data_IF_629251248147
#
_entry.id   IF_629251248147
#
_cell.length_a   1.000
_cell.length_b   1.000
_cell.length_c   1.000
_cell.angle_alpha   90.00
_cell.angle_beta   90.00
_cell.angle_gamma   90.00
#
_symmetry.space_group_name_H-M   'P 1'
#
loop_
_entity.id
_entity.type
_entity.pdbx_description
1 polymer ?
#
# COMPACT_ATOMS: atom_id res chain seq x y z
N UNK A 1 -9.31 29.56 -5.57
CA UNK A 1 -9.31 28.88 -3.95
C UNK A 1 -9.02 28.05 -3.90
N UNK A 2 -7.61 28.58 -3.06
CA UNK A 2 -6.64 26.99 -2.52
C UNK A 2 -6.64 26.67 -1.41
N UNK A 3 -7.47 25.43 -1.26
CA UNK A 3 -7.43 24.47 -0.18
C UNK A 3 -6.19 24.33 0.45
N UNK A 4 -5.55 24.92 1.17
CA UNK A 4 -4.66 24.13 1.50
C UNK A 4 -4.80 23.47 3.10
N UNK A 5 -4.38 22.33 3.67
CA UNK A 5 -4.52 22.11 5.16
C UNK A 5 -4.32 23.44 6.48
N UNK A 6 -3.22 24.45 5.82
CA UNK A 6 -2.85 25.49 6.42
C UNK A 6 -3.64 26.39 6.80
N UNK A 7 -4.76 27.01 5.97
CA UNK A 7 -5.81 27.72 4.90
C UNK A 7 -7.14 26.82 6.50
N UNK A 8 -6.99 25.81 6.18
CA UNK A 8 -8.14 25.22 6.86
C UNK A 8 -8.10 25.22 9.31
N UNK A 9 -6.62 24.98 9.09
CA UNK A 9 -5.67 25.50 10.42
C UNK A 9 -6.00 26.58 10.90
N UNK A 10 -5.83 27.99 10.05
CA UNK A 10 -5.66 28.89 10.51
C UNK A 10 -7.21 29.57 10.91
N UNK A 11 -8.25 29.14 9.84
CA UNK A 11 -9.57 29.23 9.96
C UNK A 11 -10.28 28.84 11.39
N UNK A 12 -9.57 27.53 11.88
CA UNK A 12 -10.29 26.89 13.52
C UNK A 12 -9.13 27.99 14.76
N UNK A 13 -8.26 29.03 14.17
CA UNK A 13 -7.66 29.83 15.30
C UNK A 13 -6.72 28.87 15.95
N UNK A 14 -6.19 27.73 14.87
CA UNK A 14 -4.76 27.02 15.64
C UNK A 14 -3.68 27.68 15.10
N UNK A 15 -2.70 27.83 15.96
CA UNK A 15 -1.58 28.68 15.95
C UNK A 15 -0.97 27.33 16.04
N UNK A 16 -0.12 26.59 14.84
CA UNK A 16 0.79 25.46 15.18
C UNK A 16 1.72 25.69 16.12
N UNK A 17 1.99 25.43 17.44
CA UNK A 17 3.38 24.81 17.73
C UNK A 17 4.14 24.14 17.19
N UNK A 18 5.27 24.83 16.44
CA UNK A 18 5.80 24.00 15.25
C UNK A 18 7.08 22.75 16.14
N UNK A 19 7.01 23.10 17.41
CA UNK A 19 7.36 22.33 18.84
C UNK A 19 7.04 20.99 18.85
N UNK A 20 5.49 21.27 18.96
CA UNK A 20 4.09 19.87 19.37
C UNK A 20 4.75 19.34 17.94
N UNK A 21 4.38 19.54 16.65
CA UNK A 21 4.78 18.61 15.76
C UNK A 21 5.97 18.12 15.19
N UNK A 22 6.99 18.72 15.74
CA UNK A 22 8.29 18.13 15.42
C UNK A 22 8.45 17.08 16.69
N UNK A 23 8.23 17.42 18.11
CA UNK A 23 7.78 16.33 19.41
C UNK A 23 7.06 14.75 19.03
N UNK A 24 5.36 14.93 18.27
CA UNK A 24 5.01 14.34 17.61
C UNK A 24 5.16 13.22 16.53
N UNK A 25 5.43 13.77 15.67
CA UNK A 25 6.21 13.32 14.20
C UNK A 25 6.20 11.70 14.52
N UNK A 26 7.20 11.67 14.67
CA UNK A 26 8.36 10.33 14.72
C UNK A 26 7.12 9.57 15.55
N UNK A 27 7.03 9.41 17.37
CA UNK A 27 5.93 8.96 17.85
C UNK A 27 5.13 8.56 16.78
N UNK A 28 4.05 9.40 15.92
CA UNK A 28 2.92 8.53 15.33
C UNK A 28 3.22 8.01 14.14
N UNK A 29 4.95 8.09 13.70
CA UNK A 29 4.80 7.42 12.69
C UNK A 29 5.36 5.78 12.87
N UNK A 30 5.61 6.07 13.90
CA UNK A 30 5.99 4.64 14.38
C UNK A 30 5.01 3.91 15.20
N UNK A 31 3.86 4.59 15.24
CA UNK A 31 2.76 4.25 16.24
C UNK A 31 1.92 3.43 14.98
N UNK A 32 1.89 4.39 13.98
CA UNK A 32 1.19 3.82 12.52
C UNK A 32 1.95 2.53 11.70
N UNK A 33 3.29 2.31 11.46
CA UNK A 33 4.11 1.38 10.90
C UNK A 33 3.51 0.19 12.44
N UNK A 34 3.85 0.42 13.43
CA UNK A 34 3.49 -0.71 14.45
C UNK A 34 2.41 -0.96 14.09
N UNK A 35 1.00 -0.27 14.01
CA UNK A 35 0.01 -0.57 13.57
C UNK A 35 -0.77 -1.73 12.63
N UNK A 36 -0.01 -0.60 11.06
CA UNK A 36 -0.23 -1.71 10.26
C UNK A 36 0.95 -3.25 10.01
N UNK A 37 2.07 -2.66 10.89
CA UNK A 37 2.44 -4.61 11.00
C UNK A 37 2.26 -5.19 11.81
N UNK A 38 1.44 -4.86 13.21
CA UNK A 38 0.81 -5.42 14.23
C UNK A 38 -0.48 -6.48 13.26
N UNK A 39 -1.55 -5.42 12.76
CA UNK A 39 -1.98 -6.41 11.68
C UNK A 39 -1.66 -7.56 10.69
N UNK A 40 -0.20 -7.44 10.63
CA UNK A 40 0.13 -8.35 9.27
C UNK A 40 0.61 -9.77 10.07
N UNK A 41 1.25 -9.44 11.77
CA UNK A 41 1.62 -10.57 12.71
C UNK A 41 0.21 -11.25 12.69
N UNK A 42 -0.81 -10.54 12.98
CA UNK A 42 -2.24 -10.94 13.78
C UNK A 42 -2.66 -12.00 12.48
N UNK A 43 -2.50 -12.24 11.00
CA UNK A 43 -2.56 -12.34 10.03
C UNK A 43 -1.64 -13.95 10.02
N UNK A 44 -0.53 -13.55 10.61
CA UNK A 44 0.78 -14.99 10.32
C UNK A 44 0.21 -15.65 11.58
N UNK A 45 -0.57 -15.54 12.51
CA UNK A 45 -1.39 -16.32 13.55
C UNK A 45 -2.43 -17.15 13.05
N UNK A 46 -2.72 -16.86 11.90
CA UNK A 46 -3.81 -17.76 11.85
C UNK A 46 -3.41 -19.01 10.81
N UNK A 47 -3.26 -19.79 12.24
CA UNK A 47 -2.59 -21.31 11.51
C UNK A 47 -3.47 -21.99 11.17
N UNK A 48 -4.60 -21.79 10.65
CA UNK A 48 -5.46 -22.49 9.62
C UNK A 48 -5.45 -21.85 8.04
N UNK A 49 -4.94 -20.92 7.94
CA UNK A 49 -4.85 -20.04 6.90
C UNK A 49 -2.92 -20.14 6.19
N UNK A 50 -2.30 -21.38 5.66
CA UNK A 50 -1.15 -20.97 5.43
C UNK A 50 -0.97 -19.74 4.66
N UNK A 51 -1.27 -19.48 3.35
CA UNK A 51 -1.77 -18.07 2.82
C UNK A 51 -0.63 -16.74 3.69
N UNK A 52 -1.03 -16.89 4.83
CA UNK A 52 -1.21 -15.59 5.75
C UNK A 52 0.13 -16.01 6.23
N UNK A 53 0.70 -17.15 6.89
CA UNK A 53 1.82 -17.30 7.32
C UNK A 53 3.29 -16.47 6.61
N UNK A 54 3.01 -15.80 5.59
CA UNK A 54 4.07 -15.01 5.18
C UNK A 54 5.05 -14.61 6.16
N UNK A 55 6.25 -14.25 6.95
CA UNK A 55 7.40 -14.10 7.87
C UNK A 55 7.26 -12.66 7.02
N UNK A 56 6.68 -11.97 6.22
CA UNK A 56 7.37 -10.48 4.85
C UNK A 56 5.91 -9.93 5.26
N UNK A 57 4.66 -10.51 5.59
CA UNK A 57 3.37 -9.69 5.49
C UNK A 57 3.49 -8.77 6.68
N UNK A 58 4.16 -8.70 7.97
CA UNK A 58 4.13 -7.33 8.52
C UNK A 58 4.58 -6.00 7.89
N UNK A 59 5.89 -6.57 6.93
CA UNK A 59 6.55 -5.64 6.21
C UNK A 59 5.47 -4.93 5.22
N UNK A 60 4.84 -6.40 4.45
CA UNK A 60 3.62 -5.50 3.30
C UNK A 60 2.67 -4.70 3.86
N UNK A 61 2.17 -4.68 4.59
CA UNK A 61 1.29 -3.84 5.32
C UNK A 61 1.59 -2.66 5.91
N UNK A 62 2.74 -2.44 6.19
CA UNK A 62 3.96 -1.48 6.78
C UNK A 62 4.19 -0.36 5.58
N UNK A 63 4.68 -0.99 4.16
CA UNK A 63 4.91 -0.36 2.86
C UNK A 63 3.29 -0.12 2.52
N UNK A 64 2.44 -0.97 2.68
CA UNK A 64 1.07 0.04 1.99
C UNK A 64 0.97 1.23 2.63
N UNK A 65 0.95 0.75 4.48
CA UNK A 65 0.43 2.00 5.08
C UNK A 65 1.56 3.30 4.25
N UNK A 66 2.47 2.88 4.10
CA UNK A 66 2.67 4.00 3.65
C UNK A 66 2.34 4.56 2.48
N UNK A 67 2.76 3.95 1.43
CA UNK A 67 2.07 3.87 -0.21
C UNK A 67 0.57 4.72 0.01
N UNK A 68 -0.27 4.11 1.00
CA UNK A 68 -1.74 4.67 1.15
C UNK A 68 -1.42 6.28 1.52
N UNK A 69 -1.11 6.39 2.79
CA UNK A 69 -0.58 7.80 3.11
C UNK A 69 0.47 8.59 2.11
N UNK A 70 1.11 8.25 1.39
CA UNK A 70 1.71 8.86 0.33
C UNK A 70 0.55 9.39 -0.87
N UNK A 71 -0.26 8.26 -1.14
CA UNK A 71 -1.55 8.33 -2.10
C UNK A 71 -2.45 9.64 -1.45
N UNK A 72 -2.83 9.78 -0.57
CA UNK A 72 -3.53 10.61 -0.24
C UNK A 72 -3.05 11.93 0.13
N UNK A 73 -1.73 12.03 0.35
CA UNK A 73 -0.74 13.17 0.09
C UNK A 73 -0.76 13.99 -1.39
N UNK A 74 0.31 12.86 -2.11
CA UNK A 74 -0.14 13.47 -3.31
C UNK A 74 -1.79 14.03 -3.56
N UNK A 75 -2.42 13.30 -4.07
CA UNK A 75 -4.17 13.37 -3.70
C UNK A 75 -4.16 14.88 -3.57
N UNK A 76 -3.71 15.11 -2.27
CA UNK A 76 -4.11 16.19 -2.10
C UNK A 76 -3.43 17.64 -1.96
N UNK A 77 -2.49 17.40 -2.68
CA UNK A 77 -1.16 18.38 -2.90
C UNK A 77 -0.96 18.39 -4.43
N UNK A 78 -2.26 17.90 -5.37
CA UNK A 78 -2.04 17.83 -6.11
C UNK A 78 -1.91 19.18 -7.17
N UNK A 79 -2.62 20.11 -6.49
CA UNK A 79 -2.94 21.18 -7.05
C UNK A 79 -1.76 22.63 -6.42
N UNK A 80 -1.10 22.11 -5.59
CA UNK A 80 -0.39 23.24 -4.78
C UNK A 80 1.25 22.50 -5.38
N UNK A 81 1.85 23.40 -6.13
CA UNK A 81 3.29 23.28 -6.68
C UNK A 81 4.37 23.05 -5.94
N UNK A 82 3.99 23.34 -4.37
CA UNK A 82 4.84 23.48 -3.46
C UNK A 82 5.64 22.14 -2.76
N UNK A 83 5.28 21.60 -3.34
CA UNK A 83 5.50 20.13 -2.65
C UNK A 83 6.75 19.15 -3.33
N UNK A 84 7.21 19.95 -4.83
CA UNK A 84 8.37 19.33 -5.50
C UNK A 84 8.29 17.74 -5.75
N UNK A 85 8.91 17.28 -6.22
CA UNK A 85 9.24 15.71 -6.84
C UNK A 85 8.96 15.13 -5.75
N UNK A 86 9.19 14.98 -4.93
CA UNK A 86 9.46 14.42 -3.38
C UNK A 86 8.54 13.43 -3.22
N UNK A 87 7.46 13.87 -2.97
CA UNK A 87 6.14 13.22 -2.61
C UNK A 87 5.26 12.13 -3.34
N UNK A 88 5.81 12.38 -4.91
CA UNK A 88 5.35 11.40 -6.01
C UNK A 88 6.00 10.10 -6.00
N UNK A 89 7.65 10.27 -6.03
CA UNK A 89 8.90 9.62 -6.08
C UNK A 89 8.96 9.21 -4.54
N UNK A 90 8.28 8.94 -3.97
CA UNK A 90 8.56 8.22 -2.15
C UNK A 90 7.01 7.43 -2.31
N UNK A 91 5.94 7.85 -2.61
CA UNK A 91 4.77 6.85 -3.46
C UNK A 91 5.66 5.90 -4.54
N UNK A 92 6.17 6.50 -5.71
CA UNK A 92 6.90 5.03 -6.55
C UNK A 92 7.38 4.43 -5.72
N UNK A 93 8.18 4.64 -4.45
CA UNK A 93 9.48 3.86 -4.28
C UNK A 93 8.41 3.31 -3.23
N UNK A 94 7.69 3.73 -2.46
CA UNK A 94 6.88 2.22 -1.80
C UNK A 94 5.99 1.02 -2.46
N UNK A 95 5.37 1.54 -3.67
CA UNK A 95 4.63 0.84 -4.77
C UNK A 95 5.95 0.07 -5.16
N UNK A 96 6.53 0.51 -5.87
CA UNK A 96 7.85 -0.46 -6.31
C UNK A 96 8.26 -1.20 -5.08
N UNK A 97 8.42 -0.87 -4.40
CA UNK A 97 8.50 -1.93 -2.75
C UNK A 97 7.77 -3.07 -2.48
N UNK A 98 6.02 -2.61 -2.49
CA UNK A 98 5.45 -3.18 -2.59
C UNK A 98 5.44 -4.54 -3.74
N UNK A 99 5.55 -3.82 -4.60
CA UNK A 99 5.48 -5.20 -6.12
C UNK A 99 6.34 -6.02 -5.85
N UNK A 100 7.86 -5.47 -5.60
CA UNK A 100 9.10 -6.26 -5.01
C UNK A 100 8.39 -7.60 -4.25
N UNK A 101 7.72 -6.85 -2.88
CA UNK A 101 7.98 -7.79 -1.75
C UNK A 101 6.82 -8.74 -2.73
N UNK A 102 5.88 -8.11 -2.88
CA UNK A 102 4.47 -9.67 -3.47
C UNK A 102 5.05 -10.42 -4.50
N UNK A 103 6.03 -9.86 -5.59
CA UNK A 103 7.03 -10.76 -6.75
C UNK A 103 8.01 -12.06 -5.89
N UNK A 104 8.64 -11.33 -4.96
CA UNK A 104 9.19 -11.88 -3.95
C UNK A 104 9.08 -13.58 -3.31
N UNK A 105 7.58 -13.13 -2.74
CA UNK A 105 6.98 -13.61 -2.23
C UNK A 105 6.24 -14.86 -2.84
N UNK A 106 5.79 -14.70 -3.98
CA UNK A 106 5.37 -15.65 -5.26
C UNK A 106 6.71 -16.42 -5.84
N UNK A 107 7.93 -15.54 -5.96
CA UNK A 107 8.89 -16.61 -6.42
C UNK A 107 9.62 -17.55 -5.40
N UNK A 108 9.60 -16.78 -3.91
CA UNK A 108 9.42 -18.05 -3.32
C UNK A 108 8.81 -19.16 -2.88
N UNK A 109 7.33 -18.99 -3.41
CA UNK A 109 6.46 -20.11 -2.96
C UNK A 109 6.54 -21.01 -4.43
N UNK A 110 6.75 -20.52 -5.66
CA UNK A 110 6.93 -21.21 -6.49
C UNK A 110 8.56 -22.13 -6.42
N UNK A 111 9.65 -21.81 -5.60
CA UNK A 111 10.35 -22.28 -5.57
C UNK A 111 10.33 -23.66 -4.23
N UNK A 112 9.48 -23.47 -3.62
CA UNK A 112 9.14 -24.86 -2.66
C UNK A 112 8.29 -25.79 -3.44
N UNK A 113 9.14 -26.30 -4.75
CA UNK A 113 8.45 -27.35 -5.63
C UNK A 113 8.40 -28.35 -4.54
N UNK A 114 7.43 -29.10 -4.59
CA UNK A 114 7.47 -30.11 -4.04
C UNK A 114 5.94 -30.90 -2.96
N UNK A 115 5.35 -29.82 -2.90
CA UNK A 115 3.95 -29.90 -1.83
C UNK A 115 2.98 -28.84 -2.25
N UNK A 116 1.79 -29.24 -2.78
CA UNK A 116 1.23 -28.48 -3.21
C UNK A 116 0.01 -28.06 -1.95
N UNK A 117 0.92 -27.29 -0.76
CA UNK A 117 0.13 -27.08 0.22
C UNK A 117 -0.91 -26.11 0.00
N UNK A 118 -1.74 -25.89 1.09
CA UNK A 118 -2.98 -24.67 0.66
C UNK A 118 -2.46 -23.55 0.48
N UNK A 119 -1.24 -23.26 1.10
CA UNK A 119 -0.66 -21.67 0.73
C UNK A 119 -0.55 -21.61 -1.13
N UNK A 120 0.02 -22.46 -1.98
CA UNK A 120 0.47 -23.13 -3.13
C UNK A 120 -1.43 -22.66 -3.94
N UNK A 121 -2.35 -23.27 -3.35
CA UNK A 121 -3.65 -23.03 -3.43
C UNK A 121 -4.15 -21.85 -3.62
N UNK A 122 -4.21 -21.52 -2.48
CA UNK A 122 -4.46 -20.17 -2.43
C UNK A 122 -4.00 -18.97 -3.52
N UNK A 123 -2.50 -19.37 -3.72
CA UNK A 123 -1.88 -18.43 -4.61
C UNK A 123 -2.18 -18.67 -5.49
N UNK A 124 -2.42 -19.47 -6.19
CA UNK A 124 -3.12 -19.78 -7.62
C UNK A 124 -4.41 -19.63 -8.13
N UNK A 125 -5.51 -19.90 -7.18
CA UNK A 125 -6.61 -19.01 -7.00
C UNK A 125 -6.45 -17.49 -7.08
N UNK A 126 -5.60 -17.02 -6.28
CA UNK A 126 -5.28 -15.39 -6.39
C UNK A 126 -4.79 -15.05 -8.19
N UNK A 127 -4.04 -16.10 -8.61
CA UNK A 127 -2.71 -15.42 -9.74
C UNK A 127 -3.85 -15.96 -10.97
N UNK A 128 -4.95 -17.17 -11.31
CA UNK A 128 -4.97 -17.87 -12.18
C UNK A 128 -6.02 -18.22 -12.29
N UNK A 129 -7.00 -18.32 -10.86
CA UNK A 129 -8.61 -18.49 -10.76
C UNK A 129 -9.58 -17.38 -10.16
N UNK A 130 -10.41 -17.62 -9.34
CA UNK A 130 -12.21 -16.42 -9.06
C UNK A 130 -11.15 -15.22 -8.90
N UNK A 131 -10.08 -15.09 -7.88
CA UNK A 131 -10.04 -13.78 -7.75
C UNK A 131 -8.16 -12.84 -8.57
N UNK A 132 -8.07 -13.80 -9.79
CA UNK A 132 -7.07 -13.37 -10.57
C UNK A 132 -6.82 -11.58 -11.18
N UNK A 133 -8.65 -11.55 -11.56
CA UNK A 133 -9.05 -9.94 -12.24
C UNK A 133 -8.53 -8.80 -11.20
N UNK A 134 -9.06 -9.07 -9.69
CA UNK A 134 -8.99 -8.51 -8.76
C UNK A 134 -7.29 -8.08 -8.58
N UNK A 135 -6.17 -9.17 -8.20
CA UNK A 135 -5.09 -9.31 -8.62
C UNK A 135 -4.46 -8.87 -9.60
N UNK A 136 -4.68 -8.68 -10.77
CA UNK A 136 -4.19 -8.19 -12.22
C UNK A 136 -4.53 -6.72 -11.80
N UNK A 137 -5.64 -6.36 -11.69
CA UNK A 137 -6.25 -5.19 -12.07
C UNK A 137 -5.33 -4.41 -10.63
N UNK A 138 -5.05 -5.02 -9.47
CA UNK A 138 -4.02 -4.24 -8.58
C UNK A 138 -2.80 -3.74 -8.87
N UNK A 139 -1.81 -4.74 -9.46
CA UNK A 139 -0.84 -4.46 -10.13
C UNK A 139 -1.19 -3.72 -11.37
N UNK A 140 -1.48 -3.73 -12.37
CA UNK A 140 -1.65 -2.56 -13.41
C UNK A 140 -1.76 -1.56 -12.77
N UNK A 141 -2.66 -1.55 -11.52
CA UNK A 141 -2.74 -0.08 -11.10
C UNK A 141 -1.55 0.27 -10.77
N UNK A 142 -1.16 -0.09 -9.83
CA UNK A 142 0.35 0.34 -9.17
C UNK A 142 1.15 0.75 -10.24
N UNK A 143 1.57 -0.27 -11.65
CA UNK A 143 2.27 -0.21 -12.40
C UNK A 143 1.99 1.07 -13.00
N UNK A 144 0.80 1.69 -13.35
CA UNK A 144 0.09 3.02 -13.63
C UNK A 144 0.24 4.35 -12.51
N UNK A 145 0.41 3.88 -11.47
CA UNK A 145 1.14 5.17 -10.14
C UNK A 145 1.96 5.63 -9.92
N UNK A 146 3.07 4.15 -10.42
CA UNK A 146 4.08 4.91 -10.62
C UNK A 146 4.72 5.48 -11.50
N UNK A 147 4.46 5.42 -12.78
CA UNK A 147 4.54 5.49 -14.20
C UNK A 147 4.12 7.44 -13.78
N UNK A 148 2.42 7.51 -13.14
CA UNK A 148 2.18 9.27 -13.03
C UNK A 148 3.16 9.67 -11.94
N UNK A 149 3.48 8.67 -10.89
CA UNK A 149 4.14 9.33 -10.04
C UNK A 149 6.06 9.92 -10.47
N UNK A 150 6.34 9.45 -11.36
CA UNK A 150 7.42 9.52 -11.62
C UNK A 150 7.82 10.43 -13.17
N UNK A 151 6.38 10.56 -13.41
CA UNK A 151 5.94 11.99 -14.45
C UNK A 151 7.38 12.95 -14.41
N UNK A 152 7.60 13.90 -15.41
CA UNK A 152 8.42 15.13 -14.93
C UNK A 152 7.83 16.39 -14.45
N UNK A 153 6.10 16.32 -14.61
CA UNK A 153 5.35 17.01 -13.78
C UNK A 153 4.00 16.57 -13.15
N UNK A 154 5.01 15.76 -11.93
CA UNK A 154 3.54 14.64 -11.11
C UNK A 154 1.95 16.01 -10.33
N UNK A 155 2.00 16.59 -11.05
CA UNK A 155 0.92 17.82 -10.40
C UNK A 155 -0.16 17.97 -11.62
N UNK A 156 -1.42 18.59 -10.73
CA UNK A 156 -2.75 18.80 -11.69
C UNK A 156 -3.96 17.27 -11.85
N UNK A 157 -3.68 17.03 -12.81
CA UNK A 157 -4.70 15.81 -13.12
C UNK A 157 -3.84 14.86 -12.92
N UNK A 158 -2.19 14.74 -12.98
CA UNK A 158 -1.45 13.47 -13.59
C UNK A 158 -1.25 13.05 -11.87
N UNK A 159 -0.91 13.73 -11.11
CA UNK A 159 -1.01 14.08 -10.00
C UNK A 159 -2.45 12.92 -8.99
N UNK A 160 -3.40 13.55 -9.42
CA UNK A 160 -4.64 13.17 -8.85
C UNK A 160 -5.04 11.84 -9.32
N UNK A 161 -4.37 11.87 -10.75
CA UNK A 161 -4.30 9.93 -11.22
C UNK A 161 -3.55 9.00 -10.64
N UNK A 162 -2.00 9.30 -10.02
CA UNK A 162 -1.07 8.86 -9.29
C UNK A 162 -2.06 8.25 -7.71
N UNK A 163 -2.43 9.34 -7.21
CA UNK A 163 -2.82 9.36 -6.01
C UNK A 163 -3.91 8.25 -5.94
N UNK A 164 -5.27 8.53 -6.85
CA UNK A 164 -6.50 7.48 -6.85
C UNK A 164 -5.80 6.03 -7.18
N UNK A 165 -4.71 6.03 -8.53
CA UNK A 165 -4.77 4.50 -8.68
C UNK A 165 -3.68 4.21 -7.51
N UNK A 166 -2.84 4.42 -6.74
CA UNK A 166 -2.14 3.92 -6.05
C UNK A 166 -3.45 3.57 -4.94
N UNK A 167 -4.62 4.21 -4.39
CA UNK A 167 -4.94 3.36 -3.91
C UNK A 167 -6.38 2.56 -3.85
N UNK A 168 -6.84 2.74 -4.88
CA UNK A 168 -7.42 1.81 -5.94
C UNK A 168 -6.72 0.12 -6.10
N UNK A 169 -5.32 0.42 -6.30
CA UNK A 169 -4.32 -0.79 -6.49
C UNK A 169 -4.16 -1.63 -5.22
N UNK A 170 -4.01 -0.67 -4.19
CA UNK A 170 -4.02 -1.47 -2.80
C UNK A 170 -5.04 -1.98 -2.29
N UNK A 171 -6.41 -1.18 -2.54
CA UNK A 171 -8.10 -2.23 -2.45
C UNK A 171 -8.03 -3.56 -3.33
N UNK A 172 -8.00 -3.31 -4.56
CA UNK A 172 -7.95 -4.22 -5.22
C UNK A 172 -7.09 -5.69 -4.97
N UNK A 173 -5.23 -5.38 -4.79
CA UNK A 173 -5.06 -6.25 -4.13
C UNK A 173 -4.94 -7.05 -2.80
N UNK A 174 -5.39 -6.09 -1.31
CA UNK A 174 -5.69 -6.42 -0.72
C UNK A 174 -7.28 -7.81 -0.58
N UNK A 175 -7.81 -6.91 -1.39
CA UNK A 175 -9.38 -8.07 -1.87
C UNK A 175 -8.63 -9.37 -2.43
N UNK A 176 -8.37 -9.34 -3.32
CA UNK A 176 -7.34 -10.57 -3.84
C UNK A 176 -6.90 -11.51 -2.76
N UNK A 177 -5.88 -10.67 -2.52
CA UNK A 177 -4.92 -11.29 -1.37
C UNK A 177 -5.97 -12.37 0.03
N UNK A 178 -6.95 -11.40 0.34
CA UNK A 178 -7.45 -11.66 1.72
C UNK A 178 -8.33 -12.94 1.24
N UNK A 179 -9.66 -13.03 -0.07
CA UNK A 179 -10.17 -13.68 -0.41
C UNK A 179 -9.48 -15.06 -0.83
N UNK A 180 -8.31 -14.81 -1.54
CA UNK A 180 -7.59 -16.00 -1.89
C UNK A 180 -7.19 -16.88 -0.59
N UNK A 181 -6.86 -16.29 0.18
CA UNK A 181 -6.29 -17.00 1.75
C UNK A 181 -7.64 -17.80 2.40
N UNK A 182 -8.30 -17.42 1.90
CA UNK A 182 -9.82 -18.09 2.45
C UNK A 182 -10.31 -19.30 1.75
N UNK A 183 -9.77 -19.37 0.55
CA UNK A 183 -10.39 -20.01 -0.54
C UNK A 183 -10.21 -21.59 0.06
N UNK A 184 -8.70 -21.85 -0.16
CA UNK A 184 -9.05 -23.11 0.23
C UNK A 184 -9.81 -23.68 1.95
N UNK A 185 -10.01 -25.14 1.44
CA UNK A 185 -10.64 -25.97 2.37
C UNK A 185 -10.38 -25.95 3.85
N UNK A 186 -10.73 -26.40 4.79
CA UNK A 186 -10.39 -26.36 6.28
C UNK A 186 -10.37 -28.23 6.47
N UNK A 187 -9.31 -28.52 5.95
CA UNK A 187 -9.17 -29.79 6.24
C UNK A 187 -8.94 -30.42 7.64
#
# INVERSE_FOLDING_TARGET
MTWSGTVLADRMGYEHSPWILHLIRWPLVAAALATAGYSGYLFAQAKARDFWQSPLLSLHLSVQALAAGAGIAVLLSSHSSNLGDKLPRFLAATLMVHLALIAFDEAIRALRCGKMDDAAKAAHIMLYGRYAKCFWMGIVLAVFSVGCALWIEPVGAVGVFAGLTSLASLAFYEHAWNLAGQAPPLS
#
